data_IF_727639393002
#
_entry.id   IF_727639393002
#
_cell.length_a   1.000
_cell.length_b   1.000
_cell.length_c   1.000
_cell.angle_alpha   90.00
_cell.angle_beta   90.00
_cell.angle_gamma   90.00
#
_symmetry.space_group_name_H-M   'P 1'
#
loop_
_entity.id
_entity.type
_entity.pdbx_description
1 polymer ?
#
# COMPACT_ATOMS: atom_id res chain seq x y z
N UNK A 1 2.82 19.37 -7.13
CA UNK A 1 2.40 17.83 -7.56
C UNK A 1 2.29 18.55 -9.12
N UNK A 2 2.66 17.45 -9.82
CA UNK A 2 2.54 17.01 -11.32
C UNK A 2 1.56 16.39 -11.93
N UNK A 3 0.66 16.95 -13.04
CA UNK A 3 -0.11 16.38 -13.76
C UNK A 3 -0.30 16.27 -15.25
N UNK A 4 -0.66 15.16 -15.82
CA UNK A 4 -0.81 15.07 -17.49
C UNK A 4 -2.01 15.47 -17.11
N UNK A 5 -2.24 16.39 -18.69
CA UNK A 5 -3.53 16.33 -19.09
C UNK A 5 -3.84 15.99 -20.27
N UNK A 6 -5.15 14.97 -19.76
CA UNK A 6 -5.49 13.86 -20.64
C UNK A 6 -5.81 14.07 -22.15
N UNK A 7 -5.80 15.21 -22.87
CA UNK A 7 -6.35 15.97 -23.87
C UNK A 7 -5.26 16.26 -24.66
N UNK A 8 -4.05 16.45 -24.52
CA UNK A 8 -2.57 17.14 -24.43
C UNK A 8 -1.71 15.81 -24.66
N UNK A 9 -2.10 15.25 -23.68
CA UNK A 9 -0.95 14.97 -23.10
C UNK A 9 0.50 15.35 -22.94
N UNK A 10 0.43 16.55 -22.21
CA UNK A 10 1.50 17.66 -21.92
C UNK A 10 0.94 17.65 -20.33
N UNK A 11 2.65 17.85 -19.63
CA UNK A 11 2.94 17.82 -18.07
C UNK A 11 2.83 19.02 -17.86
N UNK A 12 2.07 19.30 -16.56
CA UNK A 12 2.27 20.80 -16.02
C UNK A 12 2.13 20.06 -13.93
N UNK A 13 3.03 21.10 -13.59
CA UNK A 13 3.24 22.14 -12.32
C UNK A 13 2.39 22.57 -11.62
N UNK A 14 1.87 21.57 -10.97
CA UNK A 14 1.01 22.99 -9.78
C UNK A 14 1.84 22.96 -8.29
N UNK A 15 1.76 24.12 -8.36
CA UNK A 15 2.55 24.45 -6.52
C UNK A 15 1.71 24.40 -5.33
N UNK A 16 0.50 24.73 -5.71
CA UNK A 16 -0.87 24.90 -4.76
C UNK A 16 -1.66 23.74 -4.88
N UNK A 17 -3.28 24.42 -4.24
CA UNK A 17 -4.22 23.24 -4.64
C UNK A 17 -4.40 22.82 -5.81
N UNK A 18 -3.75 21.49 -6.16
CA UNK A 18 -4.52 21.10 -7.64
C UNK A 18 -5.53 21.50 -8.17
N UNK A 19 -6.36 21.57 -9.74
CA UNK A 19 -7.46 20.94 -10.17
C UNK A 19 -7.92 19.39 -9.46
N UNK A 20 -9.14 19.86 -9.67
CA UNK A 20 -9.66 18.44 -9.88
C UNK A 20 -9.06 16.83 -11.03
N UNK A 21 -8.90 15.63 -10.44
CA UNK A 21 -8.13 15.14 -11.46
C UNK A 21 -8.34 13.71 -11.09
N UNK A 22 -8.00 12.57 -12.20
CA UNK A 22 -8.03 11.47 -11.60
C UNK A 22 -6.52 11.10 -11.80
N UNK A 23 -6.69 9.76 -10.57
CA UNK A 23 -5.34 8.82 -10.72
C UNK A 23 -5.09 7.67 -11.58
N UNK A 24 -4.29 7.11 -11.43
CA UNK A 24 -3.97 5.91 -11.81
C UNK A 24 -3.34 4.98 -10.99
N UNK A 25 -3.65 3.85 -10.49
CA UNK A 25 -2.77 3.11 -9.15
C UNK A 25 -2.98 1.53 -10.42
N UNK A 26 -1.32 1.54 -10.29
CA UNK A 26 -1.85 -0.32 -11.25
C UNK A 26 -0.01 -0.70 -11.07
N UNK A 27 0.57 -2.02 -11.38
CA UNK A 27 1.33 -2.78 -10.76
C UNK A 27 2.38 -2.25 -12.30
N UNK A 28 3.54 -2.30 -11.91
CA UNK A 28 4.58 -1.64 -12.97
C UNK A 28 5.03 -3.25 -14.08
N UNK A 29 4.91 -2.96 -14.98
CA UNK A 29 5.09 -3.93 -15.78
C UNK A 29 6.68 -3.99 -17.01
N UNK A 30 6.61 -4.18 -17.99
CA UNK A 30 7.63 -3.75 -18.77
C UNK A 30 7.61 -2.58 -19.60
N UNK A 31 8.91 -1.70 -19.71
CA UNK A 31 8.72 -0.43 -20.14
C UNK A 31 8.03 0.52 -20.18
N UNK A 32 8.08 0.74 -18.75
CA UNK A 32 7.35 1.91 -18.14
C UNK A 32 7.91 3.10 -18.74
N UNK A 33 6.80 4.08 -18.51
CA UNK A 33 6.89 5.56 -19.00
C UNK A 33 7.35 6.05 -18.10
N UNK A 34 8.46 6.73 -17.68
CA UNK A 34 9.48 7.58 -16.57
C UNK A 34 8.57 8.79 -16.97
N UNK A 35 9.50 9.75 -15.60
CA UNK A 35 9.16 11.21 -16.01
C UNK A 35 10.19 11.51 -17.68
N UNK A 36 11.49 11.44 -17.79
CA UNK A 36 12.19 11.86 -18.60
C UNK A 36 11.74 11.11 -19.87
N UNK A 37 11.21 10.01 -20.42
CA UNK A 37 10.58 9.69 -21.46
C UNK A 37 9.66 10.43 -21.96
N UNK A 38 9.07 10.77 -20.86
CA UNK A 38 7.46 11.96 -21.05
C UNK A 38 8.85 13.10 -21.56
N UNK A 39 9.52 13.66 -21.31
CA UNK A 39 9.93 14.89 -21.67
C UNK A 39 10.58 14.81 -22.85
N UNK A 40 10.94 13.17 -23.59
CA UNK A 40 11.30 13.40 -24.68
C UNK A 40 10.28 13.36 -25.99
N UNK A 41 8.82 13.45 -25.31
CA UNK A 41 7.51 13.63 -26.10
C UNK A 41 6.61 12.30 -26.94
N UNK A 42 5.72 12.59 -26.98
CA UNK A 42 5.01 11.42 -27.54
C UNK A 42 5.46 10.65 -28.57
N UNK A 43 5.95 11.03 -29.51
CA UNK A 43 6.87 9.97 -30.44
C UNK A 43 7.32 8.95 -29.85
N UNK A 44 8.33 9.09 -28.84
CA UNK A 44 9.09 8.65 -28.14
C UNK A 44 8.53 7.39 -26.78
N UNK A 45 7.55 8.20 -25.89
CA UNK A 45 6.91 7.22 -24.83
C UNK A 45 5.27 6.80 -25.56
N UNK A 46 5.24 7.02 -27.01
CA UNK A 46 4.22 6.57 -27.78
C UNK A 46 4.55 4.67 -27.79
N UNK A 47 6.05 4.89 -28.15
CA UNK A 47 7.08 3.52 -28.39
C UNK A 47 6.71 2.38 -27.03
N UNK A 48 6.72 2.81 -25.74
CA UNK A 48 6.54 1.74 -24.91
C UNK A 48 5.82 1.00 -24.46
N UNK A 49 5.81 0.01 -24.22
CA UNK A 49 4.90 -1.09 -23.72
C UNK A 49 3.71 0.34 -22.40
N UNK A 50 4.49 0.51 -21.18
CA UNK A 50 3.70 1.25 -19.90
C UNK A 50 3.32 2.14 -20.81
N UNK A 51 3.09 2.82 -21.83
CA UNK A 51 2.32 3.93 -22.60
C UNK A 51 0.96 3.21 -22.65
N UNK A 52 0.54 2.50 -22.75
CA UNK A 52 -1.07 1.61 -23.05
C UNK A 52 -2.19 2.13 -21.89
N UNK A 53 -1.56 2.15 -20.64
CA UNK A 53 -2.16 2.12 -19.17
C UNK A 53 -2.51 3.38 -19.15
N UNK A 54 -1.52 4.66 -19.53
CA UNK A 54 -1.83 5.71 -19.59
C UNK A 54 -2.37 6.53 -20.44
N UNK A 55 -2.17 5.94 -21.75
CA UNK A 55 -3.42 6.34 -22.72
C UNK A 55 -5.13 6.18 -22.96
N UNK A 56 -5.16 4.74 -21.80
CA UNK A 56 -6.24 4.43 -21.50
C UNK A 56 -7.00 4.82 -20.17
N UNK A 57 -6.35 5.68 -19.09
CA UNK A 57 -6.50 6.49 -17.56
C UNK A 57 -6.82 7.35 -18.65
N UNK A 58 -6.36 8.41 -19.77
CA UNK A 58 -6.45 9.74 -20.35
C UNK A 58 -7.79 9.69 -20.68
N UNK A 59 -8.13 8.56 -21.18
CA UNK A 59 -9.71 7.93 -22.37
C UNK A 59 -10.36 8.03 -21.38
N UNK A 60 -10.24 7.39 -20.08
CA UNK A 60 -11.05 7.36 -19.09
C UNK A 60 -11.88 8.51 -18.40
N UNK A 61 -10.55 8.89 -17.82
CA UNK A 61 -10.27 10.47 -17.51
C UNK A 61 -11.69 11.58 -17.99
N UNK A 62 -11.16 11.45 -19.62
CA UNK A 62 -11.53 12.14 -20.61
C UNK A 62 -13.28 12.18 -20.34
N UNK A 63 -13.76 10.80 -20.58
CA UNK A 63 -15.26 10.12 -20.64
C UNK A 63 -15.50 10.41 -19.37
N UNK A 64 -15.30 10.65 -18.01
CA UNK A 64 -15.85 10.79 -16.77
C UNK A 64 -15.77 12.18 -16.52
N UNK A 65 -15.28 13.23 -17.81
CA UNK A 65 -15.26 14.50 -17.63
C UNK A 65 -14.03 15.41 -16.59
N UNK A 66 -13.01 14.37 -16.28
CA UNK A 66 -11.57 14.78 -15.91
C UNK A 66 -10.42 15.55 -16.87
N UNK A 67 -10.27 16.54 -16.84
CA UNK A 67 -9.11 17.28 -17.92
C UNK A 67 -7.58 16.33 -17.06
N UNK A 68 -7.61 16.24 -16.36
CA UNK A 68 -6.05 15.83 -15.24
C UNK A 68 -6.45 14.47 -14.94
N UNK A 69 -4.68 13.54 -15.23
CA UNK A 69 -4.34 12.89 -14.42
C UNK A 69 -3.54 12.85 -13.81
N UNK A 70 -3.13 11.95 -12.49
CA UNK A 70 -1.63 12.32 -12.30
C UNK A 70 -1.57 10.13 -12.64
N UNK A 71 0.12 9.87 -12.90
CA UNK A 71 0.50 8.59 -12.82
C UNK A 71 1.82 8.65 -12.34
N UNK A 72 2.43 7.53 -11.23
CA UNK A 72 3.51 7.53 -10.32
C UNK A 72 4.69 7.55 -10.98
N UNK A 73 4.73 6.56 -12.33
CA UNK A 73 5.49 6.21 -13.40
C UNK A 73 6.08 7.69 -13.84
N UNK A 74 5.75 8.36 -14.62
CA UNK A 74 5.80 9.67 -14.99
C UNK A 74 5.53 11.21 -14.61
N UNK A 75 5.08 10.95 -13.62
CA UNK A 75 4.72 12.52 -12.63
C UNK A 75 5.56 12.58 -11.42
N UNK A 76 6.26 11.86 -11.07
CA UNK A 76 7.66 11.96 -10.72
C UNK A 76 8.99 12.06 -10.86
N UNK A 77 9.40 12.82 -10.56
CA UNK A 77 10.80 12.67 -11.16
C UNK A 77 11.79 11.78 -10.30
N UNK A 78 11.97 10.25 -10.21
CA UNK A 78 13.11 9.56 -9.37
C UNK A 78 13.96 9.24 -9.72
N UNK A 79 14.66 10.14 -10.24
CA UNK A 79 15.95 10.84 -10.59
C UNK A 79 16.19 11.84 -9.42
N UNK A 80 15.75 12.58 -9.35
CA UNK A 80 15.26 13.77 -7.93
C UNK A 80 14.60 12.86 -6.89
N UNK A 81 16.42 12.65 -5.83
CA UNK A 81 15.80 12.31 -4.41
C UNK A 81 15.27 12.79 -3.52
N UNK A 82 15.43 14.29 -3.83
CA UNK A 82 14.65 15.38 -2.82
C UNK A 82 12.88 15.41 -3.48
N UNK A 83 12.75 15.22 -4.91
CA UNK A 83 11.29 15.01 -5.35
C UNK A 83 11.10 13.85 -5.01
N UNK A 84 11.60 11.99 -5.21
CA UNK A 84 10.96 11.06 -4.79
C UNK A 84 10.72 11.44 -2.91
N UNK A 85 11.78 11.77 -2.07
CA UNK A 85 11.54 11.68 -0.84
C UNK A 85 9.85 12.92 -0.66
N UNK A 86 9.73 13.51 -1.37
CA UNK A 86 8.33 14.24 -1.13
C UNK A 86 7.52 13.65 -1.07
N UNK A 87 7.49 13.14 -2.94
CA UNK A 87 6.39 12.59 -3.09
C UNK A 87 5.65 11.35 -2.75
N UNK A 88 6.43 10.19 -2.18
CA UNK A 88 6.71 9.22 -1.10
C UNK A 88 5.78 9.72 0.02
N UNK A 89 6.02 10.73 0.41
CA UNK A 89 5.82 11.57 1.89
C UNK A 89 4.06 11.99 1.79
N UNK A 90 3.74 12.30 0.49
CA UNK A 90 2.68 12.91 0.20
C UNK A 90 1.79 12.04 -0.82
N UNK A 91 2.45 10.64 -1.44
CA UNK A 91 1.32 10.16 -2.18
C UNK A 91 0.41 9.52 -1.64
N UNK A 92 0.08 9.31 -0.01
CA UNK A 92 -0.96 8.95 0.36
C UNK A 92 -2.22 9.74 0.19
N UNK A 93 -1.96 11.36 0.02
CA UNK A 93 -2.74 12.48 0.30
C UNK A 93 -3.23 12.84 -1.54
N UNK A 94 -1.90 12.41 -1.93
CA UNK A 94 -2.58 12.67 -3.45
C UNK A 94 -3.63 11.44 -3.88
N UNK A 95 -3.56 10.54 -3.05
CA UNK A 95 -4.86 9.28 -3.75
C UNK A 95 -6.17 10.02 -2.59
N UNK A 96 -5.99 10.57 -1.82
CA UNK A 96 -7.06 10.96 -0.88
C UNK A 96 -7.60 11.84 -1.23
N UNK A 97 -6.74 12.97 -2.28
CA UNK A 97 -7.36 14.40 -2.93
C UNK A 97 -7.38 14.00 -4.14
N UNK A 98 -7.33 12.84 -4.89
CA UNK A 98 -7.82 12.60 -6.40
C UNK A 98 -9.50 12.68 -6.34
N UNK A 99 -10.07 12.83 -7.20
CA UNK A 99 -11.84 12.31 -7.35
C UNK A 99 -11.79 11.48 -7.58
N UNK A 100 -11.26 10.43 -8.58
CA UNK A 100 -11.56 9.10 -8.53
C UNK A 100 -9.89 8.27 -9.12
N UNK A 101 -9.50 7.49 -8.30
CA UNK A 101 -8.71 6.20 -8.74
C UNK A 101 -8.95 5.50 -9.81
N UNK A 102 -8.26 4.99 -10.54
CA UNK A 102 -8.59 4.14 -11.78
C UNK A 102 -7.65 3.20 -12.02
N UNK A 103 -7.72 1.83 -11.15
CA UNK A 103 -7.01 0.46 -10.80
C UNK A 103 -7.03 0.00 -11.99
N UNK A 104 -6.09 -0.19 -12.58
CA UNK A 104 -5.58 -1.02 -13.99
C UNK A 104 -5.00 -2.49 -13.70
N UNK A 105 -5.81 -3.78 -14.04
CA UNK A 105 -5.59 -4.56 -13.77
C UNK A 105 -4.97 -5.47 -15.02
N UNK A 106 -3.20 -5.14 -15.16
CA UNK A 106 -3.10 -5.57 -16.08
C UNK A 106 -3.15 -7.59 -16.77
N UNK A 107 -3.10 -8.12 -15.44
CA UNK A 107 -3.82 -9.48 -15.66
C UNK A 107 -4.81 -9.97 -15.38
N UNK A 108 -5.94 -8.78 -15.89
CA UNK A 108 -7.00 -9.37 -16.02
C UNK A 108 -7.56 -9.65 -17.64
N UNK A 109 -7.61 -10.81 -17.83
CA UNK A 109 -8.65 -11.41 -18.93
C UNK A 109 -9.88 -10.23 -19.45
N UNK A 110 -9.61 -10.17 -20.76
CA UNK A 110 -11.21 -9.39 -21.29
C UNK A 110 -12.74 -10.03 -20.75
N UNK A 111 -13.57 -10.16 -20.63
CA UNK A 111 -14.49 -10.83 -19.85
C UNK A 111 -15.50 -11.83 -20.63
N UNK A 112 -15.68 -12.86 -20.22
CA UNK A 112 -16.92 -13.47 -20.39
C UNK A 112 -17.30 -14.20 -18.75
N UNK A 113 -18.97 -13.47 -18.12
CA UNK A 113 -19.27 -13.49 -17.07
C UNK A 113 -19.42 -14.39 -15.98
N UNK A 114 -18.83 -15.88 -16.10
CA UNK A 114 -19.17 -16.47 -15.53
C UNK A 114 -17.75 -17.30 -14.73
N UNK A 115 -16.56 -16.99 -15.20
CA UNK A 115 -15.69 -17.63 -14.39
C UNK A 115 -14.46 -16.34 -13.73
N UNK A 116 -15.05 -15.43 -13.04
CA UNK A 116 -14.53 -13.95 -13.62
C UNK A 116 -14.21 -13.97 -11.68
N UNK A 117 -14.96 -14.28 -10.35
CA UNK A 117 -14.14 -13.69 -9.22
C UNK A 117 -12.94 -14.10 -8.81
N UNK A 118 -12.77 -15.39 -9.19
CA UNK A 118 -11.24 -15.88 -8.83
C UNK A 118 -10.14 -15.23 -9.32
N UNK A 119 -10.17 -15.04 -11.04
CA UNK A 119 -8.94 -14.00 -11.39
C UNK A 119 -9.27 -12.83 -10.85
N UNK A 120 -10.21 -12.02 -10.60
CA UNK A 120 -10.33 -10.74 -9.85
C UNK A 120 -9.00 -10.74 -8.79
N UNK A 121 -9.49 -11.76 -7.71
CA UNK A 121 -8.86 -11.81 -6.62
C UNK A 121 -7.01 -12.61 -6.66
N UNK A 122 -7.14 -13.15 -7.81
CA UNK A 122 -5.77 -13.53 -7.79
C UNK A 122 -4.73 -12.12 -8.64
N UNK A 123 -5.25 -10.99 -9.13
CA UNK A 123 -4.58 -10.32 -9.66
C UNK A 123 -3.26 -9.69 -8.72
N UNK A 124 -2.23 -9.81 -9.39
CA UNK A 124 -0.84 -9.36 -8.51
C UNK A 124 -1.00 -7.45 -8.07
N UNK A 125 -2.14 -7.19 -8.60
CA UNK A 125 -2.26 -5.65 -7.96
C UNK A 125 -2.71 -5.85 -6.87
N UNK A 126 -3.19 -7.09 -6.02
CA UNK A 126 -3.52 -7.10 -4.68
C UNK A 126 -2.93 -7.81 -3.80
N UNK A 127 -1.12 -8.18 -4.57
CA UNK A 127 0.08 -8.84 -3.49
C UNK A 127 0.65 -7.22 -3.50
N UNK A 128 0.61 -6.38 -3.93
CA UNK A 128 1.84 -4.98 -4.23
C UNK A 128 1.53 -4.25 -2.79
N UNK A 129 2.40 -3.59 -2.04
CA UNK A 129 2.55 -3.08 -0.94
C UNK A 129 1.78 -1.71 -1.04
N UNK A 130 2.11 -0.70 -2.13
CA UNK A 130 1.59 0.30 -2.41
C UNK A 130 0.60 0.73 -3.17
N UNK A 131 -0.23 -0.60 -3.50
CA UNK A 131 -1.32 -0.70 -3.92
C UNK A 131 -2.42 -0.96 -2.63
N UNK A 132 -1.88 -0.89 -1.45
CA UNK A 132 -2.60 -1.00 -0.33
C UNK A 132 -3.57 0.49 -0.16
N UNK A 133 -2.49 1.91 0.31
CA UNK A 133 -2.84 3.17 0.17
C UNK A 133 -3.68 3.27 -1.23
N UNK A 134 -3.30 3.05 -2.10
CA UNK A 134 -4.15 3.50 -3.36
C UNK A 134 -5.52 2.78 -3.24
N UNK A 135 -5.85 1.91 -2.90
CA UNK A 135 -6.88 1.21 -2.13
C UNK A 135 -8.01 1.99 -1.41
N UNK A 136 -7.15 2.35 -0.01
CA UNK A 136 -8.14 2.74 0.74
C UNK A 136 -7.95 4.55 0.90
N UNK A 137 -7.32 5.22 0.53
CA UNK A 137 -6.88 6.50 0.60
C UNK A 137 -7.82 7.25 -0.05
N UNK A 138 -8.05 6.84 -1.58
CA UNK A 138 -9.23 7.49 -2.85
C UNK A 138 -10.52 7.35 -1.65
N UNK A 139 -11.81 8.15 -2.34
CA UNK A 139 -13.00 8.53 -1.95
C UNK A 139 -13.58 7.49 -3.28
N UNK A 140 -13.71 7.70 -4.19
CA UNK A 140 -13.74 6.78 -5.36
C UNK A 140 -12.56 5.97 -6.21
N UNK A 141 -13.04 4.69 -5.79
CA UNK A 141 -12.19 3.49 -6.87
C UNK A 141 -12.89 2.56 -7.78
N UNK A 142 -12.69 2.46 -9.05
CA UNK A 142 -12.95 1.81 -9.91
C UNK A 142 -12.30 0.85 -10.99
N UNK A 143 -11.93 -0.59 -10.71
CA UNK A 143 -11.27 -1.03 -11.05
C UNK A 143 -11.43 -1.27 -12.90
N UNK A 144 -10.64 -1.53 -13.42
CA UNK A 144 -10.95 -1.78 -15.32
C UNK A 144 -9.65 -2.79 -14.98
N UNK A 145 -9.68 -4.15 -16.07
CA UNK A 145 -8.81 -5.24 -16.92
C UNK A 145 -8.57 -4.74 -17.79
N UNK A 146 -7.35 -5.77 -18.34
CA UNK A 146 -5.92 -4.88 -19.49
C UNK A 146 -6.65 -4.67 -20.61
N UNK A 147 -8.20 -4.45 -21.15
CA UNK A 147 -8.36 -4.29 -22.05
C UNK A 147 -8.98 -2.64 -21.88
N UNK A 148 -9.38 -2.28 -20.65
CA UNK A 148 -9.89 -1.18 -20.00
C UNK A 148 -11.29 -1.25 -20.10
N UNK A 149 -12.14 -2.51 -19.75
CA UNK A 149 -13.58 -2.83 -19.47
C UNK A 149 -13.80 -3.03 -18.46
N UNK A 150 -14.93 -2.25 -17.50
CA UNK A 150 -15.41 -2.14 -16.26
C UNK A 150 -15.22 -3.30 -15.77
N UNK A 151 -14.57 -3.62 -14.97
CA UNK A 151 -14.90 -4.74 -13.16
C UNK A 151 -16.05 -3.97 -12.63
N UNK A 152 -15.88 -3.22 -11.80
CA UNK A 152 -16.80 -2.67 -10.94
C UNK A 152 -15.67 -1.50 -9.84
N UNK A 153 -16.96 -1.14 -9.24
CA UNK A 153 -16.05 0.07 -8.17
C UNK A 153 -15.56 -1.05 -6.71
N UNK A 154 -14.61 -0.13 -5.59
CA UNK A 154 -14.58 -0.76 -4.56
C UNK A 154 -15.64 -1.08 -3.52
N UNK A 155 -16.91 0.13 -4.26
CA UNK A 155 -17.83 -0.28 -2.89
C UNK A 155 -18.58 -1.63 -3.83
N UNK A 156 -19.11 -2.05 -5.08
CA UNK A 156 -19.60 -2.97 -5.54
C UNK A 156 -18.52 -4.62 -5.41
N UNK A 157 -17.53 -4.35 -5.03
CA UNK A 157 -16.52 -5.43 -4.75
C UNK A 157 -16.08 -5.42 -3.49
N UNK A 158 -16.88 -4.69 -2.51
CA UNK A 158 -16.19 -4.69 -1.09
C UNK A 158 -16.07 -5.84 -0.67
N UNK A 159 -17.07 -6.82 -0.56
CA UNK A 159 -16.78 -8.09 0.17
C UNK A 159 -16.02 -9.62 -0.92
N UNK A 160 -15.71 -9.49 -1.76
CA UNK A 160 -14.26 -10.00 -2.66
C UNK A 160 -13.33 -9.75 -2.56
N UNK A 161 -13.15 -7.94 -1.92
CA UNK A 161 -11.85 -7.25 -1.45
C UNK A 161 -11.76 -7.51 -0.14
N UNK A 162 -12.89 -7.69 0.47
CA UNK A 162 -12.01 -8.03 2.09
C UNK A 162 -12.02 -9.21 2.60
N UNK A 163 -12.26 -10.52 1.50
CA UNK A 163 -12.00 -12.06 1.42
C UNK A 163 -10.35 -12.00 0.97
N UNK A 164 -10.01 -11.28 0.10
CA UNK A 164 -8.82 -11.86 -0.31
C UNK A 164 -7.85 -10.12 0.67
N UNK A 165 -8.21 -9.28 1.72
CA UNK A 165 -7.50 -8.26 1.73
C UNK A 165 -7.78 -8.31 3.34
N UNK A 166 -8.70 -9.17 3.98
CA UNK A 166 -8.82 -9.14 5.80
C UNK A 166 -9.11 -7.16 5.45
N UNK A 167 -9.21 -6.35 4.72
CA UNK A 167 -9.81 -5.22 5.36
C UNK A 167 -10.81 -5.19 5.39
N UNK A 168 -11.70 -4.26 6.53
CA UNK A 168 -13.53 -4.36 6.82
C UNK A 168 -13.82 -3.89 6.02
N UNK A 169 -15.19 -4.48 5.74
CA UNK A 169 -16.18 -3.74 4.25
C UNK A 169 -16.87 -2.50 4.77
N UNK A 170 -16.94 -2.10 5.86
CA UNK A 170 -16.83 -0.73 6.55
C UNK A 170 -15.72 0.12 6.18
N UNK A 171 -15.05 -0.25 6.42
CA UNK A 171 -13.06 0.52 6.00
C UNK A 171 -13.57 0.82 4.00
N UNK A 172 -14.03 -0.21 3.72
CA UNK A 172 -13.71 -0.20 1.81
C UNK A 172 -14.94 0.66 1.53
N UNK A 173 -15.98 1.08 2.48
CA UNK A 173 -17.30 2.06 2.28
C UNK A 173 -17.15 3.21 2.79
N UNK A 174 -15.85 3.80 3.34
CA UNK A 174 -15.78 4.58 3.49
C UNK A 174 -15.71 4.77 5.02
N UNK A 175 -15.25 4.20 5.77
CA UNK A 175 -14.94 4.27 7.88
C UNK A 175 -13.70 4.58 7.27
N UNK A 176 -12.90 5.75 7.79
CA UNK A 176 -11.39 6.23 7.68
C UNK A 176 -10.50 5.07 8.57
N UNK A 177 -9.13 4.79 8.21
CA UNK A 177 -9.19 3.55 8.68
C UNK A 177 -8.07 3.98 10.17
N UNK A 178 -8.07 5.24 10.69
CA UNK A 178 -7.93 5.34 12.17
C UNK A 178 -8.85 5.15 13.08
N UNK A 179 -9.79 4.52 12.14
CA UNK A 179 -10.72 4.15 13.51
C UNK A 179 -10.56 2.47 13.28
N UNK A 180 -9.32 1.73 12.76
CA UNK A 180 -9.25 0.45 13.34
C UNK A 180 -7.91 0.52 14.31
N UNK A 181 -7.62 -0.86 14.75
CA UNK A 181 -6.58 -1.04 15.38
C UNK A 181 -5.12 -1.40 14.51
N UNK A 182 -3.95 -0.45 15.18
CA UNK A 182 -2.72 -1.00 14.70
C UNK A 182 -2.69 -2.32 13.99
N UNK A 183 -3.01 -3.20 15.04
CA UNK A 183 -2.30 -4.82 14.68
C UNK A 183 -3.20 -5.02 13.29
N UNK A 184 -4.50 -4.86 12.91
CA UNK A 184 -5.42 -4.86 12.03
C UNK A 184 -5.04 -4.11 10.76
N UNK A 185 -4.76 -3.08 10.78
CA UNK A 185 -3.67 -2.22 9.98
C UNK A 185 -2.63 -2.88 9.47
N UNK A 186 -1.62 -3.45 9.90
CA UNK A 186 -0.72 -3.92 9.52
C UNK A 186 -0.88 -5.32 8.75
N UNK A 187 -2.02 -5.88 9.33
CA UNK A 187 -2.42 -7.35 8.53
C UNK A 187 -2.84 -6.58 7.30
N UNK A 188 -2.98 -6.11 6.68
CA UNK A 188 -3.61 -5.97 5.53
C UNK A 188 -2.85 -5.86 4.49
N UNK A 189 -1.45 -5.61 4.95
CA UNK A 189 -0.01 -5.72 4.52
C UNK A 189 0.60 -6.80 4.38
N UNK A 190 0.31 -7.55 5.09
CA UNK A 190 0.89 -9.21 5.86
C UNK A 190 1.06 -9.85 4.74
N UNK A 191 0.40 -9.93 3.14
CA UNK A 191 0.64 -10.69 2.02
C UNK A 191 1.35 -10.45 1.05
N UNK A 192 1.58 -8.91 1.16
CA UNK A 192 1.94 -8.05 0.07
C UNK A 192 3.32 -7.95 0.12
N UNK A 193 3.83 -7.27 -0.86
CA UNK A 193 5.66 -7.62 -1.12
C UNK A 193 5.75 -6.19 -2.09
N UNK A 194 7.61 -5.76 -1.84
CA UNK A 194 7.54 -4.68 -2.46
C UNK A 194 9.20 -4.77 -3.09
N UNK A 195 9.13 -4.12 -4.11
CA UNK A 195 10.53 -4.33 -4.95
C UNK A 195 11.55 -3.76 -4.29
N UNK A 196 11.65 -2.71 -3.33
CA UNK A 196 12.40 -2.36 -2.62
C UNK A 196 11.95 -2.71 -1.01
N UNK A 197 13.10 -3.78 -0.30
CA UNK A 197 12.91 -3.99 0.88
C UNK A 197 12.04 -2.89 2.14
N UNK A 198 12.58 -1.68 2.09
CA UNK A 198 12.32 -0.61 2.99
C UNK A 198 11.15 -0.01 2.62
N UNK A 199 10.20 -0.42 1.32
CA UNK A 199 9.12 0.19 0.13
C UNK A 199 7.62 -0.47 1.70
N UNK A 200 8.46 -1.67 1.86
CA UNK A 200 8.03 -2.15 3.29
C UNK A 200 6.98 -1.70 4.02
N UNK A 201 8.09 -0.83 4.82
CA UNK A 201 7.74 0.61 5.45
C UNK A 201 6.78 1.62 5.07
N UNK A 202 7.66 2.18 4.05
CA UNK A 202 7.37 3.55 3.56
C UNK A 202 5.59 3.66 3.15
N UNK A 203 5.69 2.25 2.62
CA UNK A 203 3.81 2.17 1.90
C UNK A 203 2.72 2.41 2.95
N UNK A 204 2.90 1.93 3.89
CA UNK A 204 2.62 2.21 5.37
C UNK A 204 2.14 3.65 5.79
N UNK A 205 2.99 4.31 5.87
CA UNK A 205 3.16 5.57 6.66
C UNK A 205 2.25 6.07 6.40
N UNK A 206 1.34 6.19 5.01
CA UNK A 206 0.01 6.85 5.41
C UNK A 206 -1.18 6.85 5.59
N UNK A 207 -1.45 5.25 5.76
CA UNK A 207 -2.26 4.61 7.13
C UNK A 207 -2.13 4.75 8.17
N UNK A 208 -0.85 4.96 8.55
CA UNK A 208 -0.44 4.95 9.92
C UNK A 208 -0.23 6.78 10.02
N UNK A 209 -0.90 7.43 9.67
CA UNK A 209 -0.36 8.47 9.50
C UNK A 209 0.87 9.13 10.35
N UNK A 210 1.69 8.62 10.20
CA UNK A 210 3.36 9.41 10.25
C UNK A 210 3.94 9.88 8.87
N UNK A 211 4.89 10.54 9.33
CA UNK A 211 6.00 10.71 8.59
C UNK A 211 7.83 10.21 8.70
N UNK A 212 8.10 9.76 8.23
CA UNK A 212 9.66 9.24 8.38
C UNK A 212 10.66 9.71 7.42
N UNK A 213 11.91 9.64 7.22
CA UNK A 213 13.24 10.16 6.24
C UNK A 213 13.15 8.91 5.66
N UNK A 214 13.46 8.74 4.05
CA UNK A 214 13.39 7.85 3.89
C UNK A 214 14.69 7.33 3.33
N UNK A 215 15.65 6.20 4.01
CA UNK A 215 16.81 5.76 4.10
C UNK A 215 16.92 4.62 3.16
N UNK A 216 16.99 4.93 1.70
CA UNK A 216 17.12 3.29 1.09
C UNK A 216 18.31 2.78 1.37
N UNK A 217 18.75 2.00 1.58
CA UNK A 217 19.89 1.06 2.38
C UNK A 217 19.91 0.62 3.28
N UNK A 218 18.67 1.29 4.00
CA UNK A 218 19.00 0.88 5.58
C UNK A 218 18.74 -0.11 5.38
N UNK A 219 18.03 -1.27 4.92
CA UNK A 219 17.70 -2.45 4.85
C UNK A 219 15.85 -2.45 5.41
N UNK A 220 15.24 -4.05 4.84
CA UNK A 220 13.64 -3.52 5.46
C UNK A 220 13.39 -3.60 7.15
N UNK A 221 13.99 -4.55 7.64
CA UNK A 221 13.81 -4.84 8.97
C UNK A 221 14.16 -3.38 9.71
N UNK A 222 15.14 -2.69 9.56
CA UNK A 222 15.39 -1.80 9.95
C UNK A 222 14.21 -0.23 9.64
N UNK A 223 13.32 -0.38 8.69
CA UNK A 223 13.00 0.58 8.28
C UNK A 223 11.76 0.98 8.95
N UNK A 224 11.28 -0.96 8.76
CA UNK A 224 10.03 -1.22 9.33
C UNK A 224 9.87 -1.26 10.71
N UNK A 225 11.21 -0.95 11.96
CA UNK A 225 11.07 -0.88 13.31
C UNK A 225 11.35 0.81 13.35
N UNK A 226 11.84 1.09 12.66
CA UNK A 226 11.79 3.04 12.48
C UNK A 226 9.99 3.03 12.12
N UNK A 227 9.58 2.30 11.27
CA UNK A 227 7.85 3.06 11.30
C UNK A 227 7.06 2.31 12.42
N UNK A 228 7.33 1.03 13.06
CA UNK A 228 6.59 1.19 14.32
C UNK A 228 7.06 1.95 15.62
N UNK A 229 8.12 2.58 15.48
CA UNK A 229 8.36 3.62 16.42
C UNK A 229 7.80 4.92 16.30
N UNK A 230 7.64 5.42 15.33
CA UNK A 230 6.93 6.60 14.73
C UNK A 230 5.18 6.55 14.83
N UNK A 231 5.02 5.50 14.78
CA UNK A 231 3.67 5.07 15.17
C UNK A 231 3.30 4.92 16.89
N UNK A 232 4.16 4.46 17.47
CA UNK A 232 4.64 4.08 19.04
C UNK A 232 4.07 5.86 19.80
N UNK A 233 5.40 6.74 18.88
CA UNK A 233 5.21 8.14 19.54
C UNK A 233 3.81 9.03 18.88
N UNK A 234 3.35 8.39 18.54
CA UNK A 234 1.72 9.30 18.01
C UNK A 234 0.62 8.25 18.60
N UNK A 235 0.61 6.95 19.01
CA UNK A 235 -0.26 6.34 19.59
C UNK A 235 -0.21 5.34 20.59
N UNK A 236 -1.21 5.36 21.52
CA UNK A 236 -1.29 4.62 23.06
C UNK A 236 -2.00 3.33 22.14
N UNK A 237 -2.27 3.25 20.89
CA UNK A 237 -2.66 1.70 20.59
C UNK A 237 -1.89 0.35 20.54
N UNK A 238 -2.05 -0.11 21.99
CA UNK A 238 -0.65 -1.29 22.25
C UNK A 238 -0.86 -2.12 21.62
N UNK A 239 -1.96 -2.61 20.23
CA UNK A 239 -2.05 -3.49 19.67
C UNK A 239 -1.05 -3.88 18.25
N UNK A 240 -0.50 -2.81 18.76
CA UNK A 240 0.98 -3.10 17.69
C UNK A 240 1.98 -3.87 17.92
N UNK A 241 1.94 -4.40 19.48
CA UNK A 241 2.99 -5.66 20.20
C UNK A 241 1.85 -6.89 20.16
N UNK A 242 0.89 -6.55 19.45
CA UNK A 242 -0.01 -8.10 19.62
C UNK A 242 0.42 -9.00 17.94
N UNK A 243 1.79 -8.87 17.68
CA UNK A 243 2.28 -9.54 16.98
C UNK A 243 2.70 -11.34 17.26
N UNK A 244 2.65 -12.16 16.15
CA UNK A 244 3.14 -13.39 16.28
C UNK A 244 4.35 -13.72 15.81
N UNK A 245 5.48 -14.53 15.73
CA UNK A 245 6.51 -15.01 14.63
C UNK A 245 6.09 -16.06 13.94
N UNK A 246 5.04 -16.22 12.85
CA UNK A 246 3.95 -16.95 12.56
C UNK A 246 4.82 -18.25 11.45
N UNK A 247 6.14 -18.17 11.76
CA UNK A 247 7.20 -19.31 11.12
C UNK A 247 7.83 -19.77 12.12
N UNK A 248 7.91 -20.51 13.35
CA UNK A 248 8.67 -22.28 12.72
C UNK A 248 8.09 -22.91 13.34
N UNK A 249 6.93 -24.17 13.19
CA UNK A 249 6.28 -25.20 13.77
C UNK A 249 7.37 -26.13 15.03
N UNK A 250 8.38 -25.42 14.72
CA UNK A 250 9.38 -27.18 15.12
C UNK A 250 10.97 -25.89 15.74
N UNK A 251 11.30 -25.11 16.19
CA UNK A 251 12.11 -24.26 16.69
C UNK A 251 12.09 -24.14 18.10
N UNK A 252 13.55 -24.90 18.17
CA UNK A 252 14.44 -25.21 19.47
C UNK A 252 14.33 -23.68 20.66
N UNK A 253 13.98 -24.14 21.55
CA UNK A 253 14.22 -22.51 22.71
C UNK A 253 14.99 -21.60 22.43
N UNK A 254 16.37 -21.95 22.12
CA UNK A 254 17.49 -21.57 21.62
C UNK A 254 17.70 -20.48 20.69
N UNK A 255 16.88 -20.82 20.00
CA UNK A 255 16.59 -20.32 18.06
C UNK A 255 15.55 -19.46 18.41
N UNK A 256 14.76 -19.21 19.26
CA UNK A 256 13.32 -18.13 19.66
C UNK A 256 14.39 -17.20 20.41
N UNK A 257 15.15 -17.19 21.55
CA UNK A 257 15.67 -16.74 22.05
C UNK A 257 17.41 -16.27 21.10
N UNK A 258 17.53 -16.91 20.40
CA UNK A 258 19.11 -16.17 19.14
C UNK A 258 17.98 -14.96 18.64
N UNK A 259 16.70 -15.30 18.21
CA UNK A 259 15.67 -13.88 17.45
C UNK A 259 15.65 -12.96 18.86
N UNK A 260 15.15 -13.11 19.83
CA UNK A 260 14.76 -12.36 20.59
C UNK A 260 15.89 -11.70 21.17
N UNK A 261 17.24 -12.56 20.77
CA UNK A 261 18.69 -11.72 20.85
C UNK A 261 18.79 -10.42 19.88
N UNK A 262 18.10 -10.08 18.85
CA UNK A 262 18.16 -8.37 18.27
C UNK A 262 16.59 -8.04 19.17
N UNK A 263 17.29 -7.48 20.62
CA UNK A 263 16.35 -6.66 21.43
C UNK A 263 15.32 -5.94 21.09
N UNK A 264 14.39 -5.93 20.34
CA UNK A 264 13.09 -5.38 20.19
C UNK A 264 11.94 -5.87 20.00
N UNK A 265 10.51 -5.58 20.86
CA UNK A 265 9.85 -5.44 21.13
C UNK A 265 8.95 -5.44 19.97
N UNK A 266 9.05 -5.15 18.81
CA UNK A 266 8.82 -5.05 17.54
C UNK A 266 8.79 -5.94 16.67
N UNK A 267 7.36 -5.98 15.86
CA UNK A 267 7.85 -7.09 14.97
C UNK A 267 8.45 -6.53 13.65
N UNK A 268 9.24 -7.96 13.18
CA UNK A 268 10.33 -7.54 11.96
C UNK A 268 9.13 -7.37 10.60
N UNK A 269 8.16 -7.43 9.92
CA UNK A 269 7.28 -7.28 9.09
C UNK A 269 6.15 -7.48 9.32
N UNK A 270 4.77 -6.96 8.47
CA UNK A 270 3.59 -6.57 8.63
C UNK A 270 3.09 -8.75 8.39
N UNK A 271 3.91 -9.44 7.82
CA UNK A 271 3.90 -10.97 7.77
C UNK A 271 3.60 -11.03 9.66
N UNK A 272 3.70 -10.53 10.45
CA UNK A 272 3.45 -11.24 11.59
C UNK A 272 2.46 -10.93 12.19
N UNK A 273 1.74 -10.06 11.35
CA UNK A 273 0.24 -10.05 11.76
C UNK A 273 -0.71 -10.57 10.97
N UNK A 274 -0.52 -11.59 10.34
CA UNK A 274 -0.84 -12.15 9.19
C UNK A 274 -2.28 -13.31 9.40
N UNK A 275 -1.87 -13.29 11.17
CA UNK A 275 -3.30 -14.35 11.55
C UNK A 275 -4.24 -13.12 11.78
N UNK A 276 -4.16 -12.20 12.70
CA UNK A 276 -4.93 -10.80 12.53
C UNK A 276 -6.31 -10.67 12.22
N UNK A 277 -6.38 -11.28 10.44
CA UNK A 277 -7.19 -11.36 9.40
C UNK A 277 -8.69 -11.57 9.98
N UNK A 278 -8.67 -12.71 10.93
CA UNK A 278 -9.65 -13.14 11.68
C UNK A 278 -9.85 -12.57 13.06
N UNK A 279 -9.59 -11.85 13.94
CA UNK A 279 -9.39 -11.35 15.08
C UNK A 279 -10.67 -9.89 14.73
N UNK A 280 -11.79 -9.81 15.35
CA UNK A 280 -12.63 -9.42 15.82
C UNK A 280 -12.74 -9.48 17.58
N UNK A 281 -12.37 -11.28 17.82
CA UNK A 281 -12.31 -11.20 19.12
C UNK A 281 -11.36 -10.66 20.30
N UNK A 282 -11.41 -10.01 21.04
CA UNK A 282 -11.12 -9.10 21.73
C UNK A 282 -10.20 -9.83 22.53
N UNK A 283 -10.26 -11.17 22.71
CA UNK A 283 -9.77 -12.55 23.74
C UNK A 283 -8.59 -13.21 23.54
N UNK A 284 -7.89 -12.58 22.18
CA UNK A 284 -6.57 -12.99 21.81
C UNK A 284 -5.95 -11.78 21.34
N UNK A 285 -6.36 -10.75 21.15
CA UNK A 285 -5.60 -9.20 21.64
C UNK A 285 -5.16 -9.38 23.20
N UNK A 286 -6.22 -9.77 23.75
CA UNK A 286 -5.56 -10.45 25.46
C UNK A 286 -4.67 -11.74 25.50
N UNK A 287 -4.67 -12.42 25.02
CA UNK A 287 -3.89 -13.66 25.17
C UNK A 287 -2.39 -12.96 24.52
N UNK A 288 -2.48 -12.40 23.56
CA UNK A 288 -1.00 -12.37 22.74
C UNK A 288 -0.43 -11.16 23.70
N UNK A 289 -1.32 -10.23 24.25
CA UNK A 289 -0.79 -9.15 25.41
C UNK A 289 0.13 -10.25 26.73
N UNK A 290 -0.78 -11.41 27.10
CA UNK A 290 -0.39 -12.08 28.28
C UNK A 290 1.14 -12.31 28.19
N UNK A 291 1.07 -13.03 26.66
CA UNK A 291 2.43 -13.31 26.45
C UNK A 291 3.66 -12.67 26.52
N UNK A 292 3.79 -11.39 25.83
CA UNK A 292 4.90 -10.72 26.15
C UNK A 292 4.78 -9.70 27.51
N UNK A 293 3.50 -9.99 28.23
CA UNK A 293 3.97 -9.22 29.39
C UNK A 293 4.66 -10.18 30.42
N UNK A 294 4.60 -11.87 29.81
CA UNK A 294 5.34 -12.88 30.69
C UNK A 294 6.72 -12.79 30.03
N UNK A 295 7.01 -12.51 28.99
CA UNK A 295 8.22 -12.31 28.23
C UNK A 295 9.01 -11.08 29.03
N UNK A 296 8.25 -9.81 29.30
CA UNK A 296 9.04 -8.61 30.07
C UNK A 296 9.01 -9.27 31.69
N UNK A 297 8.55 -10.09 32.53
CA UNK A 297 8.32 -10.31 33.83
C UNK A 297 9.83 -11.73 34.04
N UNK A 298 9.92 -12.38 32.91
CA UNK A 298 11.02 -13.63 32.62
C UNK A 298 12.32 -12.82 32.86
N UNK A 299 12.58 -11.53 31.65
CA UNK A 299 13.68 -10.57 31.28
C UNK A 299 14.21 -9.98 32.39
N UNK A 300 12.99 -9.68 33.67
CA UNK A 300 13.20 -8.74 35.06
C UNK A 300 13.69 -9.69 35.99
N UNK A 301 13.57 -11.26 35.71
CA UNK A 301 13.93 -12.05 37.13
C UNK A 301 15.57 -12.55 36.64
N UNK A 302 16.23 -12.68 35.12
CA UNK A 302 17.53 -12.89 35.13
C UNK A 302 18.11 -11.54 34.35
N UNK A 303 17.96 -10.70 34.66
CA UNK A 303 19.04 -9.26 34.03
C UNK A 303 19.51 -9.17 35.86
N UNK A 304 19.05 -9.78 37.10
CA UNK A 304 19.92 -9.48 38.71
C UNK A 304 20.49 -10.93 38.86
N UNK A 305 20.83 -11.80 37.77
CA UNK A 305 21.47 -12.95 38.02
C UNK A 305 23.08 -12.78 37.53
#
# INVERSE_FOLDING_TARGET
MRLINAITLTMHTFGGRPPPYAILSHTWGQEEVSFQDFQLGPEHFGRLRGYAKIEGCCRQARKDGYEWVWVDTCCIDKSSSAELSEAINSMYKWYQGSDVCYVYLADMPRLKWNTEQRNFLTCRWFTRGWTLQELIAPRHVDFYAEDWSRIGTRLSLAKPIHYRTGIPVEVLRGKPPSACLACQKMSWAAHRETSRKEDMAYCLMGIFEVNMPLLYGEGGDEAFRRLQEEILKRSEDLSLLAWSSAHFPNDDPEVEMQRSSKNSFLAASPADFSEIRTWGAPEVIRSKFHIHQKQLQWRDVHAFS
#
